data_IF_406643231050
#
_entry.id   IF_406643231050
#
_cell.length_a   1.000
_cell.length_b   1.000
_cell.length_c   1.000
_cell.angle_alpha   90.00
_cell.angle_beta   90.00
_cell.angle_gamma   90.00
#
_symmetry.space_group_name_H-M   'P 1'
#
loop_
_entity.id
_entity.type
_entity.pdbx_description
1 polymer ?
#
# COMPACT_ATOMS: atom_id res chain seq x y z
N UNK A 1 5.79 0.90 3.70
CA UNK A 1 5.18 0.66 2.25
C UNK A 1 4.32 -0.04 2.12
N UNK A 2 3.18 -0.13 1.01
CA UNK A 2 2.11 0.19 0.60
C UNK A 2 2.42 -0.34 -0.67
N UNK A 3 2.02 -1.90 -1.07
CA UNK A 3 2.16 -2.56 -2.69
C UNK A 3 1.38 -2.76 -2.99
N UNK A 4 0.48 -1.82 -4.30
CA UNK A 4 -0.78 -2.72 -4.94
C UNK A 4 -0.36 -2.53 -6.73
N UNK A 5 -1.40 -3.17 -7.26
CA UNK A 5 -1.68 -3.07 -8.27
C UNK A 5 -2.33 -2.17 -8.76
N UNK A 6 -1.65 -1.30 -9.35
CA UNK A 6 -2.77 -0.11 -9.74
C UNK A 6 -2.82 0.29 -11.49
N UNK A 7 -4.41 0.22 -11.71
CA UNK A 7 -4.36 0.01 -13.43
C UNK A 7 -4.28 -0.94 -14.39
N UNK A 8 -5.35 -1.42 -15.28
CA UNK A 8 -5.26 -1.47 -16.29
C UNK A 8 -4.45 -1.04 -17.85
N UNK A 9 -3.47 -0.02 -16.98
CA UNK A 9 -3.33 0.66 -18.15
C UNK A 9 -2.11 0.02 -18.74
N UNK A 10 -2.54 -0.08 -19.85
CA UNK A 10 -1.53 -0.57 -21.27
C UNK A 10 -0.92 1.04 -21.90
N UNK A 11 0.11 1.01 -21.75
CA UNK A 11 0.20 2.19 -22.90
C UNK A 11 0.52 1.30 -24.17
N UNK A 12 -0.16 1.58 -25.07
CA UNK A 12 -0.58 1.38 -26.82
C UNK A 12 -1.38 0.15 -27.10
N UNK A 13 -2.18 0.06 -25.96
CA UNK A 13 -2.86 -0.92 -25.91
C UNK A 13 -3.59 -2.24 -26.99
N UNK A 14 -2.39 -2.47 -27.61
CA UNK A 14 -2.38 -3.97 -28.36
C UNK A 14 -2.49 -4.82 -28.54
N UNK A 15 -2.47 -5.52 -26.80
CA UNK A 15 -2.11 -6.60 -26.22
C UNK A 15 -3.09 -6.99 -24.86
N UNK A 16 -3.64 -6.04 -24.36
CA UNK A 16 -4.49 -5.31 -22.89
C UNK A 16 -3.99 -6.36 -21.86
N UNK A 17 -2.17 -7.11 -21.71
CA UNK A 17 -1.86 -7.55 -20.91
C UNK A 17 -0.84 -7.25 -19.51
N UNK A 18 -0.72 -5.56 -19.88
CA UNK A 18 0.20 -4.79 -18.84
C UNK A 18 -0.83 -4.29 -18.31
N UNK A 19 0.03 -4.54 -17.18
CA UNK A 19 -0.62 -3.74 -15.59
C UNK A 19 0.35 -3.06 -15.21
N UNK A 20 0.41 -1.71 -14.71
CA UNK A 20 0.89 -1.11 -13.72
C UNK A 20 0.79 -1.22 -12.41
N UNK A 21 2.04 -1.61 -11.79
CA UNK A 21 2.36 -1.83 -10.46
C UNK A 21 3.09 -0.27 -9.56
N UNK A 22 1.88 -0.26 -8.25
CA UNK A 22 3.15 0.52 -7.54
C UNK A 22 3.41 0.87 -6.22
N UNK A 23 4.34 0.80 -6.10
CA UNK A 23 4.94 0.92 -4.37
C UNK A 23 4.96 2.34 -3.95
N UNK A 24 3.99 2.12 -2.72
CA UNK A 24 3.92 3.84 -2.26
C UNK A 24 4.84 3.60 -0.65
N UNK A 25 5.53 4.41 -0.70
CA UNK A 25 5.43 4.87 0.73
C UNK A 25 4.83 5.76 1.01
N UNK A 26 4.42 5.54 2.93
CA UNK A 26 3.57 6.68 3.49
C UNK A 26 4.15 6.93 4.95
N UNK A 27 4.68 8.41 4.84
CA UNK A 27 5.02 8.83 5.46
C UNK A 27 4.28 9.79 6.59
N UNK A 28 4.69 9.99 7.54
CA UNK A 28 3.85 11.11 8.97
C UNK A 28 2.33 11.20 8.68
N UNK A 29 1.80 9.57 8.54
CA UNK A 29 0.07 9.29 9.01
C UNK A 29 -0.72 9.73 7.05
N UNK A 30 -0.17 10.64 6.58
CA UNK A 30 -0.44 11.70 5.94
C UNK A 30 -0.31 11.90 4.35
N UNK A 31 1.49 11.42 4.25
CA UNK A 31 1.85 11.50 2.58
C UNK A 31 2.32 10.13 1.79
N UNK A 32 1.57 10.63 0.90
CA UNK A 32 1.84 9.22 0.17
C UNK A 32 2.68 9.57 -0.81
N UNK A 33 3.84 8.62 -1.26
CA UNK A 33 4.92 8.76 -1.85
C UNK A 33 5.01 7.61 -3.05
N UNK A 34 4.69 7.89 -4.33
CA UNK A 34 5.14 6.89 -4.96
C UNK A 34 6.79 6.69 -4.91
N UNK A 35 7.38 5.30 -4.83
CA UNK A 35 8.97 4.56 -5.22
C UNK A 35 9.27 4.09 -6.02
N UNK A 36 8.20 2.94 -6.13
CA UNK A 36 8.69 2.55 -7.33
C UNK A 36 7.28 2.08 -8.16
N UNK A 37 7.76 2.27 -9.60
CA UNK A 37 6.76 1.54 -10.82
C UNK A 37 7.13 0.64 -11.48
N UNK A 38 6.49 -0.40 -11.93
CA UNK A 38 7.17 -1.54 -12.58
C UNK A 38 5.23 -1.96 -13.50
N UNK A 39 5.66 -2.12 -14.57
CA UNK A 39 4.26 -2.60 -15.93
C UNK A 39 4.90 -4.05 -16.05
N UNK A 40 4.47 -4.82 -16.11
CA UNK A 40 4.54 -6.05 -16.14
C UNK A 40 3.24 -6.66 -16.41
N UNK A 41 3.59 -7.79 -17.53
CA UNK A 41 2.32 -8.69 -18.20
C UNK A 41 2.18 -10.03 -16.91
N UNK A 42 3.09 -10.23 -15.90
CA UNK A 42 2.45 -11.07 -15.64
C UNK A 42 2.86 -11.18 -14.02
N UNK A 43 1.84 -11.61 -13.67
CA UNK A 43 1.73 -11.23 -12.13
C UNK A 43 2.40 -12.78 -10.95
N UNK A 44 3.76 -13.43 -11.40
CA UNK A 44 4.21 -14.65 -10.44
C UNK A 44 5.07 -13.98 -10.05
N UNK A 45 5.35 -15.25 -8.83
CA UNK A 45 5.85 -14.90 -7.64
C UNK A 45 7.51 -14.51 -8.24
N UNK A 46 8.08 -14.54 -9.38
CA UNK A 46 9.24 -14.10 -9.64
C UNK A 46 9.60 -13.15 -10.00
N UNK A 47 7.99 -12.36 -10.63
CA UNK A 47 8.58 -10.83 -11.19
C UNK A 47 8.24 -10.39 -10.05
N UNK A 48 7.45 -10.41 -8.71
CA UNK A 48 7.36 -10.08 -8.15
C UNK A 48 8.83 -9.97 -6.69
N UNK A 49 9.71 -11.06 -6.70
CA UNK A 49 11.01 -11.21 -6.54
C UNK A 49 11.75 -9.90 -7.00
N UNK A 50 11.92 -10.06 -8.35
CA UNK A 50 12.57 -8.88 -9.11
C UNK A 50 12.54 -7.20 -8.88
N UNK A 51 10.98 -6.91 -8.86
CA UNK A 51 10.50 -5.84 -8.04
C UNK A 51 10.73 -5.51 -6.63
N UNK A 52 10.50 -6.56 -5.81
CA UNK A 52 10.82 -6.32 -4.65
C UNK A 52 12.31 -6.03 -4.18
N UNK A 53 13.36 -7.19 -4.91
CA UNK A 53 14.76 -6.81 -4.82
C UNK A 53 15.05 -5.78 -5.19
N UNK A 54 14.65 -4.92 -6.60
CA UNK A 54 14.87 -3.17 -7.08
C UNK A 54 14.93 -2.29 -5.68
N UNK A 55 13.51 -2.66 -5.28
CA UNK A 55 13.44 -2.05 -3.95
C UNK A 55 14.06 -1.77 -2.64
N UNK A 56 14.51 -2.94 -2.53
CA UNK A 56 15.35 -3.62 -1.13
C UNK A 56 16.91 -3.09 -1.64
N UNK A 57 17.28 -2.70 -3.04
CA UNK A 57 18.74 -2.83 -3.48
C UNK A 57 18.29 -0.68 -3.18
N UNK A 58 17.67 -0.50 -3.80
CA UNK A 58 17.18 1.03 -3.73
C UNK A 58 17.33 1.76 -2.24
N UNK A 59 16.37 1.07 -1.15
CA UNK A 59 16.53 1.27 -0.16
C UNK A 59 17.76 1.17 1.14
N UNK A 60 18.51 -0.45 0.71
CA UNK A 60 19.79 0.09 0.91
C UNK A 60 20.93 0.68 0.83
N UNK A 61 20.60 1.53 -0.87
CA UNK A 61 21.55 2.21 -0.86
C UNK A 61 21.56 3.86 -0.64
N UNK A 62 20.05 3.71 -0.47
CA UNK A 62 20.06 5.04 0.46
C UNK A 62 20.24 5.03 2.22
N UNK A 63 20.43 3.77 2.95
CA UNK A 63 21.00 4.18 4.32
C UNK A 63 19.55 3.63 5.07
N UNK A 64 18.60 2.77 4.29
CA UNK A 64 17.15 2.45 5.20
C UNK A 64 17.49 1.66 6.22
N UNK A 65 16.49 1.89 6.66
CA UNK A 65 16.73 0.69 8.01
C UNK A 65 15.45 -0.77 7.67
N UNK A 66 16.15 -1.97 8.31
CA UNK A 66 15.36 -3.20 8.28
C UNK A 66 14.46 -3.05 8.66
N UNK A 67 13.83 -2.59 9.28
CA UNK A 67 12.34 -2.16 10.50
C UNK A 67 11.28 -1.60 9.42
N UNK A 68 11.46 -2.06 8.21
CA UNK A 68 9.76 -1.18 6.98
C UNK A 68 8.81 -2.39 7.38
N UNK A 69 7.54 -1.50 7.66
CA UNK A 69 5.90 -2.81 7.54
C UNK A 69 5.81 -2.39 5.95
N UNK A 70 5.22 -3.52 5.68
CA UNK A 70 5.38 -3.75 4.19
C UNK A 70 3.80 -4.45 3.77
N UNK A 71 2.32 -3.45 3.72
CA UNK A 71 1.43 -3.96 2.97
C UNK A 71 1.19 -4.33 1.66
N UNK A 72 0.90 -5.68 1.33
CA UNK A 72 0.67 -5.94 0.01
C UNK A 72 -0.52 -6.05 -0.28
N UNK A 73 -0.95 -6.41 -1.89
CA UNK A 73 -2.15 -7.03 -2.39
C UNK A 73 -2.40 -8.27 -1.72
N UNK A 74 -3.39 -8.89 -1.47
CA UNK A 74 -3.84 -10.55 -1.09
C UNK A 74 -3.32 -11.32 -2.16
N UNK A 75 -2.82 -10.61 -3.06
CA UNK A 75 -2.16 -12.09 -3.90
C UNK A 75 -1.00 -12.70 -3.27
N UNK A 76 -0.86 -14.56 -3.29
CA UNK A 76 -0.20 -15.36 -2.61
C UNK A 76 1.12 -15.34 -3.55
N UNK A 77 1.05 -14.88 -4.79
CA UNK A 77 2.62 -14.63 -5.24
C UNK A 77 3.29 -13.60 -4.67
N UNK A 78 2.80 -12.33 -4.55
CA UNK A 78 3.20 -11.13 -3.65
C UNK A 78 3.75 -11.22 -2.45
N UNK A 79 2.88 -11.97 -1.57
CA UNK A 79 2.91 -12.87 -0.49
C UNK A 79 3.94 -13.72 -0.20
N UNK A 80 4.77 -14.25 -0.96
CA UNK A 80 5.32 -15.18 -1.01
C UNK A 80 6.94 -14.89 -1.44
N UNK A 81 6.86 -13.81 -2.41
CA UNK A 81 8.15 -13.49 -2.87
C UNK A 81 8.59 -12.14 -1.38
N UNK A 82 7.36 -11.76 -1.00
CA UNK A 82 7.75 -10.97 0.15
C UNK A 82 8.24 -11.84 1.51
N UNK A 83 7.86 -12.99 1.27
CA UNK A 83 8.18 -13.86 3.00
C UNK A 83 10.04 -14.24 2.85
N UNK A 84 10.25 -14.41 1.18
CA UNK A 84 11.45 -15.23 1.20
C UNK A 84 12.33 -14.31 0.99
N UNK A 85 12.56 -13.14 1.17
CA UNK A 85 13.55 -12.11 1.33
C UNK A 85 13.22 -10.40 1.51
N UNK A 86 12.30 -10.05 2.25
CA UNK A 86 11.63 -9.21 2.70
C UNK A 86 11.10 -9.19 4.07
N UNK A 87 11.01 -7.82 4.68
CA UNK A 87 10.46 -7.44 5.75
C UNK A 87 9.53 -7.37 6.52
N UNK A 88 8.89 -9.32 6.35
CA UNK A 88 8.14 -9.27 7.59
C UNK A 88 7.16 -8.82 8.47
N UNK A 89 7.21 -7.73 8.79
CA UNK A 89 6.16 -8.01 10.33
C UNK A 89 4.80 -7.70 10.00
N UNK A 90 3.90 -8.41 10.76
CA UNK A 90 2.79 -8.31 10.87
C UNK A 90 2.32 -7.52 12.24
N UNK A 91 2.43 -6.22 12.06
CA UNK A 91 1.53 -5.27 12.65
C UNK A 91 1.16 -3.96 12.28
N UNK A 92 0.35 -3.71 11.15
CA UNK A 92 -0.10 -2.39 10.54
C UNK A 92 -1.34 -2.01 11.28
N UNK A 93 -1.38 -0.85 11.14
CA UNK A 93 -2.67 -0.16 11.94
C UNK A 93 -3.11 0.98 10.20
N UNK A 94 -4.18 0.19 9.75
CA UNK A 94 -5.34 0.90 8.78
C UNK A 94 -4.67 2.12 7.72
N UNK A 95 -3.92 1.95 6.94
CA UNK A 95 -3.96 2.42 5.75
C UNK A 95 -4.55 1.03 5.23
N UNK A 96 -5.60 0.86 4.08
CA UNK A 96 -5.85 -0.03 3.31
C UNK A 96 -4.65 -0.17 1.98
N UNK A 97 -4.39 -0.92 1.29
CA UNK A 97 -3.22 -0.96 0.00
C UNK A 97 -4.37 -0.41 -0.62
N UNK A 98 -5.75 -0.98 -1.38
CA UNK A 98 -6.77 -0.55 -1.82
C UNK A 98 -7.53 1.19 -2.12
N UNK A 99 -7.26 1.70 -0.70
CA UNK A 99 -7.36 3.16 -0.46
C UNK A 99 -6.37 3.95 -1.51
N UNK A 100 -5.19 3.61 -0.91
CA UNK A 100 -4.11 4.40 -1.23
C UNK A 100 -3.66 4.26 -2.93
N UNK A 101 -3.99 3.01 -3.55
CA UNK A 101 -3.92 3.03 -5.14
C UNK A 101 -5.38 3.42 -5.76
N UNK A 102 -6.80 3.31 -5.26
CA UNK A 102 -7.81 3.98 -5.78
C UNK A 102 -7.45 5.50 -5.53
N UNK A 103 -6.75 5.89 -4.63
CA UNK A 103 -6.74 7.65 -4.77
C UNK A 103 -5.17 7.54 -5.75
N UNK A 104 -4.28 7.03 -6.55
CA UNK A 104 -3.71 6.78 -6.70
C UNK A 104 -4.57 6.78 -8.20
N UNK A 105 -5.17 6.05 -8.39
CA UNK A 105 -5.88 5.46 -9.72
C UNK A 105 -6.75 6.61 -10.23
N UNK A 106 -7.59 7.01 -9.02
CA UNK A 106 -8.02 8.11 -9.78
C UNK A 106 -7.10 9.74 -10.03
N UNK A 107 -6.03 9.87 -9.44
CA UNK A 107 -5.04 10.65 -9.42
C UNK A 107 -4.30 11.18 -11.20
N UNK A 108 -3.97 9.56 -11.29
CA UNK A 108 -3.57 9.36 -13.01
C UNK A 108 -4.64 9.23 -14.01
N UNK A 109 -6.13 8.98 -13.57
CA UNK A 109 -7.14 9.01 -14.77
C UNK A 109 -7.35 10.75 -14.51
N UNK A 110 -7.31 11.81 -13.39
CA UNK A 110 -7.41 12.92 -13.74
C UNK A 110 -5.95 13.30 -14.62
N UNK A 111 -5.03 12.90 -14.27
CA UNK A 111 -3.97 13.77 -15.19
C UNK A 111 -3.64 13.30 -16.48
N UNK A 112 -4.09 11.90 -17.03
CA UNK A 112 -4.49 11.37 -18.27
C UNK A 112 -5.48 11.50 -19.41
N UNK A 113 -6.82 11.31 -18.44
CA UNK A 113 -8.00 12.05 -18.66
C UNK A 113 -8.62 11.02 -20.19
N UNK A 114 -7.06 9.56 -20.14
CA UNK A 114 -7.26 8.66 -21.24
C UNK A 114 -7.44 7.33 -20.70
N UNK A 115 -7.79 6.45 -21.19
CA UNK A 115 -7.92 4.91 -20.36
C UNK A 115 -6.84 4.44 -21.05
N UNK A 116 -5.68 4.36 -22.10
CA UNK A 116 -5.04 4.04 -22.90
C UNK A 116 -3.57 5.33 -23.30
N UNK A 117 -3.05 5.45 -22.32
CA UNK A 117 -2.19 6.91 -22.97
C UNK A 117 -1.37 6.34 -23.49
N UNK A 118 -0.32 7.10 -24.31
CA UNK A 118 1.10 7.01 -25.14
C UNK A 118 1.84 6.88 -23.58
N UNK A 119 2.94 6.00 -23.87
CA UNK A 119 4.26 5.31 -22.82
C UNK A 119 5.24 7.05 -22.46
N UNK A 120 4.84 7.62 -23.54
CA UNK A 120 5.63 8.77 -23.22
C UNK A 120 4.78 9.64 -22.05
N UNK A 121 3.61 9.69 -22.30
CA UNK A 121 2.11 10.65 -21.50
C UNK A 121 2.18 10.10 -20.13
N UNK A 122 2.03 8.76 -20.14
CA UNK A 122 2.35 7.99 -18.71
C UNK A 122 3.38 8.49 -17.83
N UNK A 123 4.51 8.20 -18.72
CA UNK A 123 5.65 8.83 -17.96
C UNK A 123 6.64 9.92 -17.35
N UNK A 124 5.94 10.99 -17.93
CA UNK A 124 5.55 12.47 -17.81
C UNK A 124 4.45 12.14 -16.52
N UNK A 125 3.09 11.71 -16.35
CA UNK A 125 2.16 11.78 -15.30
C UNK A 125 2.90 11.55 -14.38
N UNK A 126 3.64 10.08 -14.37
CA UNK A 126 4.44 9.32 -13.20
C UNK A 126 5.81 10.35 -12.72
N UNK A 127 6.24 10.82 -13.82
CA UNK A 127 7.29 11.93 -12.70
C UNK A 127 6.82 13.00 -12.16
N UNK A 128 5.70 13.51 -12.54
CA UNK A 128 4.83 14.76 -11.93
C UNK A 128 4.80 14.41 -10.67
N UNK A 129 4.25 13.22 -10.41
CA UNK A 129 3.69 12.57 -9.22
C UNK A 129 4.93 12.27 -8.09
N UNK A 130 5.90 12.04 -8.95
CA UNK A 130 7.25 12.17 -8.15
C UNK A 130 7.46 13.34 -7.72
N UNK A 131 7.28 14.30 -8.27
CA UNK A 131 7.89 15.64 -7.95
C UNK A 131 7.05 16.45 -7.43
N UNK A 132 5.93 15.77 -7.20
CA UNK A 132 4.65 16.41 -6.15
C UNK A 132 5.31 16.12 -4.84
N UNK A 133 5.00 14.66 -4.91
CA UNK A 133 5.34 14.37 -3.72
C UNK A 133 7.00 14.77 -2.93
N UNK A 134 8.02 14.56 -3.33
CA UNK A 134 9.11 15.33 -3.26
C UNK A 134 8.83 16.96 -2.75
N UNK A 135 8.10 17.83 -3.60
CA UNK A 135 7.75 18.95 -2.85
C UNK A 135 7.34 19.09 -1.34
N UNK A 136 6.35 18.55 -1.52
CA UNK A 136 5.34 17.97 -0.08
C UNK A 136 5.93 17.70 0.80
N UNK A 137 7.45 16.32 0.90
CA UNK A 137 7.90 16.23 1.66
C UNK A 137 9.59 17.09 2.39
N UNK A 138 9.70 17.63 1.18
CA UNK A 138 10.68 19.31 1.35
C UNK A 138 9.90 20.26 2.21
N UNK A 139 9.03 20.64 1.72
CA UNK A 139 7.94 21.29 2.90
C UNK A 139 8.08 20.66 4.14
N UNK A 140 7.63 19.72 4.58
CA UNK A 140 7.61 18.93 5.77
C UNK A 140 8.30 19.04 6.97
N UNK A 141 9.61 18.71 5.65
CA UNK A 141 11.00 18.73 6.58
C UNK A 141 11.49 20.35 6.60
N UNK A 142 11.30 21.08 5.95
CA UNK A 142 11.72 22.87 6.02
C UNK A 142 10.97 23.53 6.77
N UNK A 143 9.74 23.09 7.09
CA UNK A 143 8.38 24.10 7.97
C UNK A 143 8.46 23.01 9.46
N UNK A 144 8.48 21.60 9.46
CA UNK A 144 8.29 20.90 10.55
C UNK A 144 6.93 20.90 11.01
N UNK A 145 6.61 20.90 9.66
CA UNK A 145 4.73 20.92 9.83
C UNK A 145 4.20 19.46 10.44
N UNK A 146 3.39 19.89 11.11
CA UNK A 146 2.70 18.47 12.12
C UNK A 146 1.94 17.75 10.95
N UNK A 147 2.22 16.40 10.92
CA UNK A 147 1.12 15.38 10.02
C UNK A 147 -0.27 15.98 9.57
N UNK A 148 -0.16 16.00 8.73
CA UNK A 148 -2.28 16.55 8.69
C UNK A 148 -2.97 15.29 9.13
N UNK A 149 -3.70 16.31 11.10
CA UNK A 149 -4.46 15.41 11.86
C UNK A 149 -5.73 15.38 10.39
N UNK A 150 -5.65 13.54 11.30
CA UNK A 150 -6.59 13.23 10.48
C UNK A 150 -8.08 13.45 10.66
N UNK A 151 -8.85 13.37 9.42
CA UNK A 151 -10.25 13.30 9.64
C UNK A 151 -10.93 13.11 11.08
N UNK A 152 -11.99 13.54 11.97
CA UNK A 152 -12.37 13.01 13.30
C UNK A 152 -12.74 11.67 12.94
N UNK A 153 -13.24 11.48 12.00
CA UNK A 153 -14.35 10.18 11.50
C UNK A 153 -12.75 9.09 11.49
N UNK A 154 -12.28 9.25 10.51
CA UNK A 154 -10.93 8.31 10.38
C UNK A 154 -10.54 8.22 12.01
N UNK A 155 -10.19 9.06 12.34
CA UNK A 155 -9.47 9.01 14.07
C UNK A 155 -10.51 8.28 14.78
N UNK A 156 -11.63 8.27 14.66
CA UNK A 156 -12.56 7.46 15.70
C UNK A 156 -12.21 6.14 15.56
N UNK A 157 -12.84 5.61 13.70
CA UNK A 157 -12.19 4.68 12.82
C UNK A 157 -10.91 3.78 13.67
N UNK A 158 -9.52 4.57 13.93
CA UNK A 158 -8.65 4.12 13.86
C UNK A 158 -8.55 3.62 15.60
N UNK A 159 -9.13 4.34 16.56
CA UNK A 159 -8.94 4.00 17.96
C UNK A 159 -9.93 2.77 17.88
N UNK A 160 -11.02 2.59 17.24
CA UNK A 160 -12.07 1.38 17.20
C UNK A 160 -11.20 -0.06 16.81
N UNK A 161 -10.87 0.32 15.50
CA UNK A 161 -9.96 -0.80 14.69
C UNK A 161 -8.21 -1.30 16.05
N UNK A 162 -8.10 -0.46 16.10
CA UNK A 162 -7.02 -0.77 17.20
C UNK A 162 -7.56 -1.57 18.43
N UNK A 163 -8.20 -0.94 19.11
CA UNK A 163 -9.11 -1.63 20.42
C UNK A 163 -9.12 -3.03 19.95
N UNK A 164 -9.89 -3.50 18.74
CA UNK A 164 -10.47 -4.52 18.65
C UNK A 164 -9.33 -5.42 18.03
N UNK A 165 -7.83 -5.16 17.34
CA UNK A 165 -6.40 -5.83 17.26
C UNK A 165 -6.13 -5.91 18.70
N UNK A 166 -5.90 -4.85 19.49
CA UNK A 166 -5.27 -5.06 20.73
C UNK A 166 -6.55 -5.96 21.35
N UNK A 167 -7.65 -6.17 21.54
CA UNK A 167 -8.18 -7.21 21.93
C UNK A 167 -7.97 -8.93 21.62
N UNK A 168 -7.92 -8.68 20.27
CA UNK A 168 -7.20 -9.88 19.10
C UNK A 168 -5.93 -10.72 19.77
N UNK A 169 -5.45 -9.20 19.94
CA UNK A 169 -3.80 -9.65 20.31
C UNK A 169 -3.68 -10.39 21.51
N UNK A 170 -4.56 -9.84 22.80
CA UNK A 170 -4.41 -10.28 24.23
C UNK A 170 -5.08 -12.01 24.27
N UNK A 171 -6.29 -12.06 23.20
CA UNK A 171 -6.77 -13.63 22.94
C UNK A 171 -5.40 -14.65 22.50
N UNK A 172 -5.00 -14.21 21.39
CA UNK A 172 -4.03 -15.07 21.08
C UNK A 172 -2.58 -15.43 22.25
N UNK A 173 -2.69 -13.92 22.70
CA UNK A 173 -1.64 -14.41 23.78
C UNK A 173 -2.07 -15.62 24.73
N UNK A 174 -3.30 -15.51 25.23
CA UNK A 174 -3.62 -16.02 26.03
C UNK A 174 -4.13 -17.81 26.05
N UNK A 175 -4.58 -17.76 24.57
CA UNK A 175 -4.83 -18.96 23.48
C UNK A 175 -2.93 -20.25 23.42
N UNK A 176 -3.07 -21.08 24.37
CA UNK A 176 -2.30 -22.12 23.96
C UNK A 176 -2.32 -22.55 22.80
N UNK A 177 -2.11 -22.01 21.44
CA UNK A 177 -2.16 -22.77 20.48
C UNK A 177 -3.05 -22.39 19.07
N UNK A 178 -3.80 -23.16 17.83
CA UNK A 178 -4.21 -22.00 17.00
C UNK A 178 -5.83 -21.60 17.69
N UNK A 179 -5.81 -20.41 17.43
CA UNK A 179 -7.41 -19.99 17.65
C UNK A 179 -8.21 -20.57 17.32
N UNK A 180 -9.64 -20.82 17.64
CA UNK A 180 -10.60 -21.99 16.98
C UNK A 180 -11.35 -20.81 15.97
N UNK A 181 -11.84 -21.36 14.47
CA UNK A 181 -12.82 -21.22 13.49
C UNK A 181 -13.73 -19.80 13.83
N UNK A 182 -14.22 -20.63 15.08
CA UNK A 182 -15.62 -19.90 15.61
C UNK A 182 -14.72 -18.30 16.10
N UNK A 183 -13.36 -18.59 16.68
CA UNK A 183 -13.34 -17.06 17.86
C UNK A 183 -12.38 -16.37 16.17
N UNK A 184 -11.85 -16.27 14.83
CA UNK A 184 -11.24 -15.94 13.92
C UNK A 184 -12.44 -15.80 13.33
N UNK A 185 -13.57 -16.31 13.02
CA UNK A 185 -14.91 -15.34 12.20
C UNK A 185 -15.26 -14.56 13.06
N UNK A 186 -15.31 -14.53 14.46
CA UNK A 186 -16.06 -13.71 15.06
C UNK A 186 -14.95 -12.11 14.95
N UNK A 187 -14.38 -12.84 15.36
CA UNK A 187 -12.92 -10.72 15.22
C UNK A 187 -13.50 -10.34 13.63
N UNK A 188 -13.21 -11.49 12.83
CA UNK A 188 -13.20 -10.77 11.47
C UNK A 188 -14.73 -9.88 10.92
N UNK A 189 -15.76 -10.61 11.73
CA UNK A 189 -17.24 -9.96 11.65
C UNK A 189 -17.03 -8.63 12.32
N UNK A 190 -16.44 -8.88 13.40
CA UNK A 190 -16.44 -7.45 13.86
C UNK A 190 -15.48 -6.72 13.51
N UNK A 191 -14.38 -6.77 13.35
CA UNK A 191 -13.21 -6.32 12.32
C UNK A 191 -14.31 -5.43 11.30
N UNK A 192 -14.66 -6.34 10.31
CA UNK A 192 -15.91 -5.85 9.42
C UNK A 192 -16.82 -4.66 9.29
N UNK A 193 -16.89 -4.34 10.29
CA UNK A 193 -17.87 -3.19 10.64
C UNK A 193 -17.36 -2.13 10.93
N UNK A 194 -16.02 -1.69 11.29
CA UNK A 194 -14.93 -0.90 11.12
C UNK A 194 -14.46 -0.40 9.75
N UNK A 195 -14.25 -1.86 9.47
CA UNK A 195 -13.47 -1.60 7.75
C UNK A 195 -14.28 -1.25 6.73
N UNK A 196 -15.44 -2.00 6.45
CA UNK A 196 -16.52 -1.39 5.46
C UNK A 196 -17.15 0.04 5.67
N UNK A 197 -16.87 0.59 4.41
CA UNK A 197 -17.81 2.49 4.27
C UNK A 197 -19.30 2.01 4.25
N UNK A 198 -19.84 0.64 3.83
CA UNK A 198 -21.23 0.17 4.39
C UNK A 198 -22.26 0.70 5.16
N UNK A 199 -23.23 1.87 5.10
CA UNK A 199 -23.69 2.32 6.49
C UNK A 199 -24.77 1.04 6.30
N UNK A 200 -25.08 0.92 7.27
CA UNK A 200 -26.88 0.08 7.26
C UNK A 200 -27.79 1.21 7.31
#
# INVERSE_FOLDING_TARGET
LVGDGVHDLQPDATNANGQLYTIHGVMANSVDVPLLFAITTRKNERVYERIFGKLKEAIEAAGGRNNIRILLDYEKAAINAAKRDMWCKWDVSILRTTNAAESFNRLLGVLLQVKYPRMSDLLRALQGTVTTARGTLLNIERRRMDPRPLRRRDRIRRRRVEREMARFKELLSRTRGFPSTRTITTYCRRMARFVTEKVV
#
